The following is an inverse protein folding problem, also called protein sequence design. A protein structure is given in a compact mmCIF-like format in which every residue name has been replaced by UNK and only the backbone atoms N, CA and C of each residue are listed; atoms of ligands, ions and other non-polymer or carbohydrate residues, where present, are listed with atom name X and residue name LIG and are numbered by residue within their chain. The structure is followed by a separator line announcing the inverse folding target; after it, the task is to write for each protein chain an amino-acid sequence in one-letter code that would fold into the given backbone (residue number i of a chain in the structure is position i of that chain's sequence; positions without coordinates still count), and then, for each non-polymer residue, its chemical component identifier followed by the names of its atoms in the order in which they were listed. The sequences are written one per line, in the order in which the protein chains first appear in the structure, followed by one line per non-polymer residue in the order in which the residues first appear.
data_IF_587059961629
#
_entry.id   IF_587059961629
#
_cell.length_a   1.000
_cell.length_b   1.000
_cell.length_c   1.000
_cell.angle_alpha   90.00
_cell.angle_beta   90.00
_cell.angle_gamma   90.00
#
_symmetry.space_group_name_H-M   'P 1'
#
loop_
_entity.id
_entity.type
_entity.pdbx_description
1 polymer ?
#
# COMPACT_ATOMS: atom_id res chain seq x y z
N UNK A 1 -7.44 44.62 12.22
CA UNK A 1 -7.09 44.34 10.35
C UNK A 1 -7.55 42.75 10.04
N UNK A 2 -8.55 42.43 9.56
CA UNK A 2 -8.59 40.93 9.04
C UNK A 2 -8.17 40.77 7.75
N UNK A 3 -7.37 40.03 7.87
CA UNK A 3 -6.75 39.50 6.75
C UNK A 3 -7.58 38.61 5.79
N UNK A 4 -8.54 38.78 5.13
CA UNK A 4 -9.38 37.45 4.30
C UNK A 4 -8.68 37.26 3.59
N UNK A 5 -8.17 35.58 4.21
CA UNK A 5 -7.39 34.50 3.16
C UNK A 5 -8.53 34.44 1.99
N UNK A 6 -7.74 34.66 0.43
CA UNK A 6 -8.19 34.41 -0.47
C UNK A 6 -7.76 33.01 -1.02
N UNK A 7 -8.53 32.40 -0.80
CA UNK A 7 -8.44 30.89 -1.04
C UNK A 7 -8.35 30.51 -2.40
N UNK A 8 -6.86 30.90 -3.21
CA UNK A 8 -6.54 30.74 -4.15
C UNK A 8 -7.61 29.23 -5.49
N UNK A 9 -7.95 30.02 -6.53
CA UNK A 9 -8.85 29.09 -7.42
C UNK A 9 -7.83 27.80 -7.67
N UNK A 10 -8.21 26.58 -7.93
CA UNK A 10 -7.20 24.98 -7.69
C UNK A 10 -6.88 25.45 -9.29
N UNK A 11 -5.85 25.22 -9.29
CA UNK A 11 -4.28 24.88 -10.36
C UNK A 11 -4.85 24.03 -11.46
N UNK A 12 -4.90 24.03 -12.41
CA UNK A 12 -5.37 22.90 -13.48
C UNK A 12 -4.74 21.75 -13.26
N UNK A 13 -3.49 21.37 -13.14
CA UNK A 13 -3.03 20.20 -12.43
C UNK A 13 -3.85 19.96 -10.98
N UNK A 14 -4.34 20.54 -10.23
CA UNK A 14 -4.84 20.11 -9.23
C UNK A 14 -6.21 19.64 -9.48
N UNK A 15 -6.80 19.82 -10.00
CA UNK A 15 -8.09 19.86 -10.93
C UNK A 15 -8.43 17.79 -11.66
N UNK A 16 -7.08 18.15 -12.50
CA UNK A 16 -7.21 16.92 -13.42
C UNK A 16 -6.32 15.70 -12.29
N UNK A 17 -5.81 16.33 -10.77
CA UNK A 17 -5.48 15.08 -10.09
C UNK A 17 -6.32 14.57 -9.02
N UNK A 18 -6.76 15.29 -9.00
CA UNK A 18 -8.44 15.78 -7.86
C UNK A 18 -9.29 14.03 -8.08
N UNK A 19 -9.34 13.59 -9.07
CA UNK A 19 -9.82 12.30 -9.46
C UNK A 19 -9.51 11.19 -9.17
N UNK A 20 -8.05 11.06 -9.37
CA UNK A 20 -6.99 10.08 -8.86
C UNK A 20 -7.22 10.52 -7.38
N UNK A 21 -6.96 11.66 -7.14
CA UNK A 21 -6.80 11.58 -5.30
C UNK A 21 -8.11 10.96 -4.31
N UNK A 22 -9.06 11.53 -5.14
CA UNK A 22 -10.19 11.22 -4.62
C UNK A 22 -10.64 9.81 -4.39
N UNK A 23 -10.11 8.70 -5.40
CA UNK A 23 -10.35 7.38 -5.91
C UNK A 23 -9.19 6.44 -4.58
N UNK A 24 -8.15 7.96 -4.42
CA UNK A 24 -7.01 6.89 -3.79
C UNK A 24 -7.35 7.17 -2.13
N UNK A 25 -8.31 8.45 -1.90
CA UNK A 25 -8.21 8.61 -0.50
C UNK A 25 -9.66 7.51 0.04
N UNK A 26 -10.69 6.95 -0.92
CA UNK A 26 -11.19 5.82 -0.47
C UNK A 26 -10.75 4.61 -0.68
N UNK A 27 -8.98 4.04 -0.96
CA UNK A 27 -8.67 3.05 -1.22
C UNK A 27 -8.67 1.95 -0.01
N UNK A 28 -9.42 0.82 -0.19
CA UNK A 28 -9.68 -0.28 0.31
C UNK A 28 -8.16 -0.82 0.90
N UNK A 29 -7.62 -0.55 -0.01
CA UNK A 29 -5.75 -1.03 0.09
C UNK A 29 -5.23 -0.22 2.11
N UNK A 30 -5.39 0.94 2.11
CA UNK A 30 -5.35 1.89 3.06
C UNK A 30 -5.90 1.36 4.46
N UNK A 31 -7.16 1.34 4.20
CA UNK A 31 -7.92 0.60 5.40
C UNK A 31 -7.35 -0.81 5.79
N UNK A 32 -7.21 -1.56 4.81
CA UNK A 32 -6.33 -2.97 5.36
C UNK A 32 -4.68 -2.59 6.05
N UNK A 33 -4.27 -1.35 5.73
CA UNK A 33 -2.92 -1.24 5.72
C UNK A 33 -3.13 -0.87 7.17
N UNK A 34 -4.28 0.05 7.58
CA UNK A 34 -4.15 0.45 9.29
C UNK A 34 -4.69 -1.27 9.87
N UNK A 35 -5.99 -1.65 9.89
CA UNK A 35 -6.05 -2.72 9.95
C UNK A 35 -5.69 -3.76 10.68
N UNK A 36 -4.85 -4.32 9.85
CA UNK A 36 -3.77 -5.06 9.95
C UNK A 36 -2.52 -5.22 10.63
N UNK A 37 -2.26 -5.92 11.44
CA UNK A 37 -1.05 -5.69 12.31
C UNK A 37 -0.11 -6.60 11.55
N UNK A 38 0.94 -5.46 10.55
CA UNK A 38 1.80 -6.23 9.51
C UNK A 38 2.87 -6.46 10.52
N UNK A 39 3.18 -6.46 12.11
CA UNK A 39 4.24 -6.68 12.55
C UNK A 39 3.88 -8.12 13.06
N UNK A 40 2.82 -8.46 13.29
CA UNK A 40 2.19 -9.79 13.84
C UNK A 40 2.45 -10.83 12.71
N UNK A 41 1.96 -10.26 11.64
CA UNK A 41 1.93 -11.48 10.17
C UNK A 41 3.75 -11.40 10.65
N UNK A 42 4.48 -10.51 10.32
CA UNK A 42 5.83 -10.64 9.85
C UNK A 42 6.49 -11.87 10.94
N UNK A 43 6.44 -11.73 12.25
CA UNK A 43 7.06 -12.18 13.03
C UNK A 43 6.28 -13.99 12.71
N UNK A 44 5.21 -14.19 12.29
CA UNK A 44 4.59 -15.45 12.10
C UNK A 44 5.06 -15.73 10.83
N UNK A 45 5.22 -15.20 10.20
CA UNK A 45 6.11 -15.82 8.86
C UNK A 45 7.19 -15.96 8.61
N UNK A 46 7.99 -15.12 9.70
CA UNK A 46 9.82 -15.47 10.26
C UNK A 46 9.50 -16.38 10.37
N UNK A 47 9.07 -16.81 11.38
CA UNK A 47 9.03 -18.60 11.55
C UNK A 47 8.88 -19.86 11.34
N UNK A 48 7.70 -19.75 10.32
CA UNK A 48 7.53 -20.95 9.41
C UNK A 48 8.27 -20.56 8.40
N UNK A 49 8.54 -19.31 7.44
CA UNK A 49 9.44 -19.18 6.47
C UNK A 49 11.08 -19.30 6.68
N UNK A 50 11.59 -20.02 6.59
CA UNK A 50 12.80 -20.35 7.02
C UNK A 50 14.20 -19.62 6.01
N UNK A 51 13.59 -19.81 5.03
CA UNK A 51 14.55 -20.08 3.50
C UNK A 51 14.54 -18.88 2.95
N UNK A 52 15.83 -18.63 3.68
CA UNK A 52 17.00 -17.24 3.20
C UNK A 52 17.12 -17.35 2.26
N UNK A 53 17.50 -18.30 0.91
CA UNK A 53 17.98 -18.19 -0.04
C UNK A 53 16.77 -18.15 -1.24
N UNK A 54 16.78 -17.81 -2.73
CA UNK A 54 16.18 -18.32 -3.47
C UNK A 54 16.63 -19.31 -4.49
N UNK A 55 15.98 -19.94 -5.59
CA UNK A 55 16.60 -21.52 -6.22
C UNK A 55 17.48 -21.03 -6.75
N UNK A 56 18.25 -19.85 -7.14
CA UNK A 56 19.67 -19.37 -7.33
C UNK A 56 20.75 -19.38 -6.89
N UNK A 57 20.29 -19.11 -5.90
CA UNK A 57 21.49 -18.40 -4.21
C UNK A 57 21.14 -17.24 -3.99
N UNK A 58 20.69 -16.38 -4.65
CA UNK A 58 20.39 -15.10 -4.27
C UNK A 58 19.81 -15.12 -3.04
N UNK A 59 19.60 -13.68 -1.80
CA UNK A 59 18.53 -13.93 -0.99
C UNK A 59 17.01 -13.60 -1.19
N UNK A 60 16.74 -14.32 -0.31
CA UNK A 60 14.89 -14.52 -0.70
C UNK A 60 13.79 -13.01 -1.05
N UNK A 61 13.42 -12.92 -1.53
CA UNK A 61 12.56 -11.75 -0.77
C UNK A 61 11.56 -12.02 -0.05
N UNK A 62 11.77 -11.04 0.93
CA UNK A 62 11.28 -10.63 2.36
C UNK A 62 9.75 -11.27 2.01
N UNK A 63 9.54 -12.54 3.32
CA UNK A 63 8.17 -13.03 3.37
C UNK A 63 6.69 -12.17 3.54
N UNK A 64 6.86 -11.30 4.50
CA UNK A 64 6.16 -9.91 4.25
C UNK A 64 5.70 -9.57 2.97
N UNK A 65 6.77 -9.20 2.29
CA UNK A 65 6.39 -8.67 0.57
C UNK A 65 6.09 -9.68 -0.04
N UNK A 66 6.12 -10.87 -0.21
CA UNK A 66 5.34 -11.77 -0.97
C UNK A 66 3.64 -12.35 -0.47
N UNK A 67 3.71 -11.95 1.06
CA UNK A 67 2.32 -12.15 1.21
C UNK A 67 1.84 -11.19 0.88
N UNK A 68 2.25 -10.07 0.66
CA UNK A 68 1.18 -8.48 0.37
C UNK A 68 1.32 -8.81 -1.34
N UNK A 69 2.25 -9.18 -2.05
CA UNK A 69 2.06 -9.49 -3.50
C UNK A 69 0.50 -10.68 -3.64
N UNK A 70 0.76 -11.59 -2.55
CA UNK A 70 -0.43 -12.46 -2.81
C UNK A 70 -1.62 -12.38 -2.78
N UNK A 71 -1.71 -11.10 -1.71
CA UNK A 71 -3.16 -10.42 -1.01
C UNK A 71 -3.50 -9.81 -2.42
N UNK A 72 -2.31 -8.81 -2.81
CA UNK A 72 -3.50 -8.08 -4.14
C UNK A 72 -3.40 -8.89 -5.57
N UNK A 73 -2.84 -10.09 -5.98
CA UNK A 73 -3.20 -11.15 -6.68
C UNK A 73 -4.52 -11.85 -6.18
N UNK A 74 -5.17 -11.78 -5.16
CA UNK A 74 -5.99 -12.73 -4.59
C UNK A 74 -7.15 -11.32 -4.72
N UNK A 75 -6.91 -10.16 -4.81
CA UNK A 75 -7.94 -8.86 -4.50
C UNK A 75 -8.08 -8.63 -6.58
N UNK A 76 -7.39 -8.55 -6.76
CA UNK A 76 -6.88 -7.40 -8.48
C UNK A 76 -6.73 -8.68 -9.22
N UNK A 77 -6.33 -9.61 -9.14
CA UNK A 77 -5.72 -10.77 -10.30
C UNK A 77 -6.68 -10.97 -10.81
N UNK A 78 -7.01 -11.24 -11.98
CA UNK A 78 -7.21 -11.99 -13.26
C UNK A 78 -8.28 -13.08 -12.61
N UNK A 79 -9.34 -13.60 -12.82
CA UNK A 79 -10.22 -14.95 -12.48
C UNK A 79 -10.04 -15.69 -13.48
#
# INVERSE_FOLDING_TARGET
MSTKSTTPAPSFLQVYTQVRRNRMKHSFLRQINKCVDWRGIRTLLNKKYTKTQNAVGNPAYDALMMFKILLLQTWYGPK
#
